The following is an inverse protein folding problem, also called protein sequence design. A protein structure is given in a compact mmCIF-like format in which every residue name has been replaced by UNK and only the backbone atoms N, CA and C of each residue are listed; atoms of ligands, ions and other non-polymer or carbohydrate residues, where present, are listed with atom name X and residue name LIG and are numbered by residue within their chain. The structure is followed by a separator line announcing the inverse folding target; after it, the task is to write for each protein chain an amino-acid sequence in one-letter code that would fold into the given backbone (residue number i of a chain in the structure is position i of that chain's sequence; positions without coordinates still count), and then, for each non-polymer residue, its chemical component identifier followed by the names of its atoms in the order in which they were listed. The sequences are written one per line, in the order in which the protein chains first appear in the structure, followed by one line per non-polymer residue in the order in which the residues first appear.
data_IF_163203028409
#
_entry.id   IF_163203028409
#
_cell.length_a   1.000
_cell.length_b   1.000
_cell.length_c   1.000
_cell.angle_alpha   90.00
_cell.angle_beta   90.00
_cell.angle_gamma   90.00
#
_symmetry.space_group_name_H-M   'P 1'
#
loop_
_entity.id
_entity.type
_entity.pdbx_description
1 polymer ?
#
# COMPACT_ATOMS: atom_id res chain seq x y z
N UNK A 1 15.26 8.30 0.90
CA UNK A 1 14.61 7.57 2.39
C UNK A 1 14.33 6.64 2.34
N UNK A 2 14.27 6.23 3.16
CA UNK A 2 14.35 4.59 3.21
C UNK A 2 12.42 4.54 3.22
N UNK A 3 11.59 3.63 2.80
CA UNK A 3 10.07 3.46 2.75
C UNK A 3 10.02 2.81 3.64
N UNK A 4 8.93 2.78 4.44
CA UNK A 4 8.43 1.36 5.68
C UNK A 4 8.40 0.57 4.82
N UNK A 5 8.15 -0.98 5.52
CA UNK A 5 7.81 -1.82 4.73
C UNK A 5 6.40 -2.30 4.02
N UNK A 6 5.87 -1.24 4.39
CA UNK A 6 3.83 -1.34 3.59
C UNK A 6 3.66 -0.38 2.51
N UNK A 7 5.00 0.11 2.27
CA UNK A 7 4.73 1.22 1.60
C UNK A 7 5.75 1.17 0.39
N UNK A 8 5.04 1.24 -0.54
CA UNK A 8 6.13 1.04 -2.26
C UNK A 8 5.67 2.12 -2.69
N UNK A 9 6.56 2.66 -3.74
CA UNK A 9 6.72 3.47 -5.21
C UNK A 9 6.96 3.06 -6.07
N UNK A 10 6.16 2.71 -6.94
CA UNK A 10 6.87 2.45 -8.83
C UNK A 10 6.81 3.70 -9.50
N UNK A 11 8.29 4.20 -9.66
CA UNK A 11 8.01 5.44 -10.65
C UNK A 11 7.76 4.98 -11.77
N UNK A 12 7.72 3.77 -12.36
CA UNK A 12 7.68 3.89 -14.18
C UNK A 12 6.35 4.05 -14.32
N UNK A 13 5.48 3.78 -13.51
CA UNK A 13 3.67 3.83 -14.01
C UNK A 13 3.04 4.97 -12.31
N UNK A 14 3.84 5.64 -11.84
CA UNK A 14 4.11 6.49 -10.79
C UNK A 14 2.63 6.33 -9.80
N UNK A 15 2.89 5.10 -9.25
CA UNK A 15 2.10 4.39 -8.41
C UNK A 15 2.83 4.50 -6.57
N UNK A 16 1.37 5.02 -6.01
CA UNK A 16 1.90 4.72 -4.38
C UNK A 16 1.21 3.74 -4.24
N UNK A 17 1.63 2.69 -3.58
CA UNK A 17 0.95 1.25 -2.99
C UNK A 17 1.63 1.44 -1.39
N UNK A 18 0.13 1.15 -0.58
CA UNK A 18 0.30 0.86 1.05
C UNK A 18 -0.19 -0.60 0.95
N UNK A 19 0.14 -1.35 1.99
CA UNK A 19 0.00 -2.74 2.37
C UNK A 19 -0.14 -2.79 3.56
N UNK A 20 -0.52 -2.53 4.21
CA UNK A 20 -0.63 -3.02 5.75
C UNK A 20 -1.12 -4.14 6.21
N UNK A 21 -0.35 -4.63 6.82
CA UNK A 21 -0.52 -5.51 7.92
C UNK A 21 -0.88 -5.79 9.68
N UNK A 22 -1.40 -7.35 9.59
CA UNK A 22 -1.90 -6.99 11.31
C UNK A 22 -2.68 -6.01 11.48
N UNK A 23 -2.31 -4.96 12.30
CA UNK A 23 -3.07 -3.67 12.92
C UNK A 23 -3.19 -2.71 11.90
N UNK A 24 -4.36 -2.08 11.98
CA UNK A 24 -4.96 -0.99 11.15
C UNK A 24 -5.21 -0.21 12.47
N UNK A 25 -4.39 1.00 12.60
CA UNK A 25 -4.56 1.91 13.70
C UNK A 25 -4.26 3.54 13.53
N UNK A 26 -4.47 4.77 13.92
CA UNK A 26 -4.17 5.61 14.07
C UNK A 26 -2.36 6.16 13.44
N UNK A 27 -1.97 5.11 13.87
CA UNK A 27 -0.34 5.32 14.20
C UNK A 27 0.23 4.93 12.42
N UNK A 28 -0.59 3.80 11.92
CA UNK A 28 -0.48 2.99 10.19
C UNK A 28 -1.34 4.02 9.57
N UNK A 29 -2.40 4.69 10.11
CA UNK A 29 -2.88 5.24 8.62
C UNK A 29 -1.99 6.59 8.85
N UNK A 30 -1.47 7.57 10.06
CA UNK A 30 -0.79 8.63 10.38
C UNK A 30 0.64 8.40 9.05
N UNK A 31 1.32 7.42 9.49
CA UNK A 31 2.45 7.02 8.66
C UNK A 31 2.30 7.07 6.91
N UNK A 32 1.32 6.51 6.70
CA UNK A 32 1.01 6.32 5.43
C UNK A 32 0.82 7.75 4.49
N UNK A 33 0.09 8.42 5.41
CA UNK A 33 -0.97 9.73 4.87
C UNK A 33 0.48 10.77 4.56
N UNK A 34 1.59 10.69 5.73
CA UNK A 34 3.04 11.35 5.99
C UNK A 34 3.46 11.15 4.88
N UNK A 35 4.20 9.97 4.73
CA UNK A 35 4.65 9.44 3.82
C UNK A 35 4.51 9.99 2.13
N UNK A 36 3.09 9.78 2.04
CA UNK A 36 2.40 10.01 0.97
C UNK A 36 2.74 11.46 0.71
N UNK A 37 2.11 12.52 1.52
CA UNK A 37 2.67 14.03 1.65
C UNK A 37 3.76 14.32 1.24
N UNK A 38 4.60 13.64 1.74
CA UNK A 38 6.13 13.99 1.30
C UNK A 38 6.26 13.54 -0.61
N UNK A 39 5.84 12.78 -0.46
CA UNK A 39 6.38 12.29 -1.88
C UNK A 39 5.42 13.30 -3.21
N UNK A 40 4.33 13.72 -2.33
CA UNK A 40 3.44 14.67 -3.46
C UNK A 40 4.45 15.94 -3.25
N UNK A 41 4.67 16.36 -2.14
CA UNK A 41 5.85 17.41 -2.09
C UNK A 41 6.71 17.80 -2.77
N UNK A 42 7.60 16.56 -2.99
CA UNK A 42 8.71 16.02 -3.87
C UNK A 42 8.46 16.24 -4.96
N UNK A 43 7.84 15.61 -5.34
CA UNK A 43 7.35 14.85 -6.76
C UNK A 43 6.80 15.61 -8.06
N UNK A 44 6.07 16.62 -7.20
CA UNK A 44 4.90 17.65 -8.01
C UNK A 44 4.04 16.85 -8.82
N UNK A 45 4.28 16.03 -9.69
CA UNK A 45 3.63 15.62 -10.19
C UNK A 45 2.12 14.60 -9.55
N UNK A 46 1.14 14.16 -10.26
CA UNK A 46 0.38 13.50 -9.63
C UNK A 46 0.75 12.19 -10.07
N UNK A 47 0.22 11.04 -9.08
CA UNK A 47 0.66 9.69 -8.65
C UNK A 47 -1.03 9.11 -8.69
N UNK A 48 -1.14 7.84 -9.22
CA UNK A 48 -2.24 6.79 -8.13
C UNK A 48 -1.80 6.40 -7.18
N UNK A 49 -2.87 6.15 -6.43
CA UNK A 49 -3.23 5.33 -5.29
C UNK A 49 -3.35 3.52 -5.11
N UNK A 50 -3.01 2.89 -4.54
CA UNK A 50 -3.48 1.37 -4.68
C UNK A 50 -2.88 1.20 -2.76
N UNK A 51 -4.39 0.87 -2.24
CA UNK A 51 -4.09 0.58 -0.78
C UNK A 51 -4.78 -1.44 -1.00
N UNK A 52 -3.64 -1.87 -0.07
CA UNK A 52 -4.54 -2.97 -0.15
C UNK A 52 -4.27 -3.67 1.62
N UNK A 53 -5.31 -4.42 1.94
CA UNK A 53 -6.17 -4.50 2.94
C UNK A 53 -5.77 -5.67 3.37
N UNK A 54 -5.62 -6.90 2.79
CA UNK A 54 -5.93 -8.11 2.50
C UNK A 54 -4.72 -8.78 3.82
N UNK A 55 -4.01 -8.16 3.65
CA UNK A 55 -3.51 -8.88 5.19
C UNK A 55 -3.23 -8.02 6.94
N UNK A 56 -4.04 -7.37 6.58
CA UNK A 56 -5.08 -6.65 8.36
C UNK A 56 -5.67 -7.88 8.70
N UNK A 57 -5.41 -8.18 10.06
CA UNK A 57 -6.39 -8.79 11.02
C UNK A 57 -6.87 -8.48 12.15
N UNK A 58 -6.31 -7.01 12.64
CA UNK A 58 -7.13 -6.19 12.99
C UNK A 58 -7.39 -5.02 12.51
N UNK A 59 -8.92 -4.34 13.40
CA UNK A 59 -8.61 -2.62 12.84
C UNK A 59 -8.96 -2.26 14.22
N UNK A 60 -8.48 -1.66 14.65
CA UNK A 60 -8.26 -0.01 15.94
C UNK A 60 -8.37 1.29 15.79
N UNK A 61 -9.38 1.52 14.49
CA UNK A 61 -9.41 2.99 14.07
C UNK A 61 -10.85 3.42 15.05
N UNK A 62 -11.25 5.21 14.87
CA UNK A 62 -12.33 5.32 15.34
C UNK A 62 -12.70 6.78 14.13
N UNK A 63 -13.92 6.40 14.01
CA UNK A 63 -14.94 7.71 12.74
C UNK A 63 -14.56 8.91 12.90
N UNK A 64 -13.68 9.31 14.22
CA UNK A 64 -13.38 11.04 14.42
C UNK A 64 -11.98 10.86 13.39
N UNK A 65 -11.67 10.33 14.12
CA UNK A 65 -9.93 10.33 13.39
C UNK A 65 -9.86 10.06 11.81
N UNK A 66 -10.77 9.07 11.33
CA UNK A 66 -10.85 9.11 9.34
C UNK A 66 -11.73 10.11 8.76
N UNK A 67 -12.45 10.51 9.15
CA UNK A 67 -13.03 11.32 9.50
C UNK A 67 -11.95 13.23 9.11
N UNK A 68 -11.22 13.09 10.58
CA UNK A 68 -10.14 14.43 10.43
C UNK A 68 -8.87 13.84 8.95
N UNK A 69 -8.24 13.03 8.98
CA UNK A 69 -7.70 12.73 8.06
C UNK A 69 -7.91 12.37 6.53
N UNK A 70 -9.54 12.53 6.52
CA UNK A 70 -9.81 12.44 4.91
C UNK A 70 -9.77 13.92 4.71
N UNK A 71 -10.98 14.92 5.64
CA UNK A 71 -10.95 16.58 5.28
C UNK A 71 -9.60 16.96 5.38
N UNK A 72 -8.23 16.61 6.40
CA UNK A 72 -7.18 17.00 5.92
C UNK A 72 -6.42 16.78 4.35
N UNK A 73 -6.58 15.69 4.22
CA UNK A 73 -6.57 14.95 2.10
C UNK A 73 -7.25 16.20 1.65
N UNK A 74 -8.41 15.90 1.80
CA UNK A 74 -9.24 17.17 1.13
C UNK A 74 -9.00 18.83 0.70
N UNK A 75 -8.29 18.98 1.64
CA UNK A 75 -8.10 20.54 1.95
C UNK A 75 -6.32 20.49 1.36
N UNK A 76 -5.40 19.89 1.54
CA UNK A 76 -3.70 19.98 1.20
C UNK A 76 -4.03 19.10 -0.43
N UNK A 77 -5.07 18.51 -0.64
CA UNK A 77 -4.80 18.27 -2.51
C UNK A 77 -6.06 19.62 -3.30
N UNK A 78 -6.30 19.59 -2.57
CA UNK A 78 -7.62 20.57 -3.22
C UNK A 78 -6.97 21.36 -4.58
N UNK A 79 -5.74 22.40 -4.91
CA UNK A 79 -5.08 22.57 -6.01
C UNK A 79 -4.30 21.95 -6.83
N UNK A 80 -4.64 20.77 -6.65
CA UNK A 80 -3.68 19.30 -7.77
C UNK A 80 -4.33 18.72 -8.75
N UNK A 81 -3.47 18.24 -9.54
CA UNK A 81 -4.20 17.22 -10.63
C UNK A 81 -5.14 16.06 -10.19
N UNK A 82 -5.91 15.88 -10.33
CA UNK A 82 -7.22 14.38 -10.03
C UNK A 82 -6.32 13.17 -10.32
N UNK A 83 -6.59 12.93 -9.27
CA UNK A 83 -5.64 11.18 -8.92
C UNK A 83 -6.71 9.93 -8.44
N UNK A 84 -6.23 8.90 -8.71
CA UNK A 84 -7.25 8.36 -8.91
C UNK A 84 -6.49 7.05 -7.14
N UNK A 85 -7.69 6.54 -6.22
CA UNK A 85 -7.19 6.22 -5.07
C UNK A 85 -7.72 4.60 -5.24
N UNK A 86 -7.25 3.63 -5.29
CA UNK A 86 -8.42 3.01 -5.08
C UNK A 86 -7.92 1.84 -3.97
N UNK A 87 -9.00 0.73 -3.55
CA UNK A 87 -8.58 0.47 -2.38
C UNK A 87 -9.48 -0.76 -2.28
N UNK A 88 -8.54 -1.85 -2.14
CA UNK A 88 -8.79 -3.45 -1.82
C UNK A 88 -9.51 -3.32 -0.59
N UNK A 89 -10.39 -4.57 -0.39
CA UNK A 89 -10.88 -4.91 1.37
C UNK A 89 -11.75 -6.06 0.79
N UNK A 90 -11.90 -7.05 2.09
CA UNK A 90 -12.93 -7.74 1.76
C UNK A 90 -13.48 -7.84 3.17
N UNK A 91 -12.86 -7.25 4.34
CA UNK A 91 -13.51 -7.22 5.39
C UNK A 91 -14.73 -5.83 5.08
N UNK A 92 -16.02 -6.35 5.85
CA UNK A 92 -16.49 -5.52 5.61
C UNK A 92 -16.64 -4.25 7.02
N UNK A 93 -15.95 -4.29 8.07
CA UNK A 93 -15.45 -3.72 9.17
C UNK A 93 -14.55 -2.52 8.36
N UNK A 94 -13.37 -2.83 8.05
CA UNK A 94 -12.40 -2.56 7.61
C UNK A 94 -13.18 -1.64 6.50
N UNK A 95 -13.98 -2.10 5.38
CA UNK A 95 -14.31 -1.61 4.20
C UNK A 95 -15.23 -0.24 4.56
N UNK A 96 -16.01 -0.13 6.43
CA UNK A 96 -16.65 1.11 6.61
C UNK A 96 -16.14 1.94 6.72
N UNK A 97 -15.13 2.34 7.24
CA UNK A 97 -13.74 3.25 7.47
C UNK A 97 -13.47 3.77 5.94
N UNK A 98 -13.04 3.01 5.23
CA UNK A 98 -12.82 3.46 3.81
C UNK A 98 -13.83 4.04 3.15
N UNK A 99 -15.58 3.43 3.05
CA UNK A 99 -16.43 4.13 2.87
C UNK A 99 -16.60 5.36 3.09
N UNK A 100 -16.98 5.87 4.66
CA UNK A 100 -16.73 6.73 4.83
C UNK A 100 -15.54 7.96 4.19
N UNK A 101 -14.21 7.36 4.27
CA UNK A 101 -13.46 8.23 3.75
C UNK A 101 -13.44 8.54 2.14
N UNK A 102 -14.21 7.65 1.34
CA UNK A 102 -14.24 7.97 -0.25
C UNK A 102 -15.76 9.25 0.19
N UNK A 103 -16.31 8.81 0.62
CA UNK A 103 -17.94 10.01 0.68
C UNK A 103 -17.09 11.16 1.33
N UNK A 104 -16.04 11.11 2.08
CA UNK A 104 -16.05 12.44 2.45
C UNK A 104 -14.70 13.13 0.93
N UNK A 105 -13.89 12.69 0.62
CA UNK A 105 -13.72 13.01 -0.59
C UNK A 105 -14.19 12.96 -2.14
N UNK A 106 -15.42 12.53 -2.24
CA UNK A 106 -16.14 12.65 -3.18
C UNK A 106 -16.01 13.80 -4.30
N UNK A 107 -16.36 14.84 -3.86
CA UNK A 107 -15.63 16.25 -4.97
C UNK A 107 -14.99 16.75 -4.56
N UNK A 108 -13.60 15.40 -4.49
CA UNK A 108 -12.59 16.34 -4.27
C UNK A 108 -11.47 15.91 -5.46
N UNK A 109 -10.24 16.50 -6.00
CA UNK A 109 -9.79 15.60 -6.77
C UNK A 109 -8.72 14.10 -6.33
N UNK A 110 -9.07 13.62 -5.21
CA UNK A 110 -9.58 12.31 -5.05
C UNK A 110 -9.98 11.52 -5.03
N UNK A 111 -9.92 11.08 -6.76
CA UNK A 111 -11.21 9.91 -6.82
C UNK A 111 -11.19 8.50 -5.82
N UNK A 112 -11.78 8.29 -4.95
CA UNK A 112 -11.80 6.93 -4.22
C UNK A 112 -13.15 5.84 -4.65
N UNK A 113 -12.38 4.79 -4.89
CA UNK A 113 -12.88 3.81 -5.47
C UNK A 113 -12.52 2.42 -4.31
N UNK A 114 -13.42 1.68 -3.89
CA UNK A 114 -13.29 0.27 -2.92
C UNK A 114 -13.66 -0.95 -3.99
N UNK A 115 -12.67 -2.17 -4.18
CA UNK A 115 -13.03 -3.32 -5.00
C UNK A 115 -12.89 -4.08 -4.16
N UNK A 116 -13.31 -5.37 -4.77
CA UNK A 116 -13.00 -6.75 -3.91
C UNK A 116 -11.88 -7.27 -4.17
N UNK A 117 -11.81 -7.23 -5.68
CA UNK A 117 -10.75 -8.29 -6.58
C UNK A 117 -9.93 -7.06 -7.01
N UNK A 118 -8.69 -7.72 -6.87
CA UNK A 118 -7.48 -7.09 -7.24
C UNK A 118 -7.36 -6.78 -8.72
N UNK A 119 -8.02 -7.80 -9.84
CA UNK A 119 -8.02 -7.66 -10.97
C UNK A 119 -8.88 -5.82 -10.95
N UNK A 120 -10.47 -5.68 -10.59
CA UNK A 120 -11.05 -4.35 -11.17
C UNK A 120 -10.49 -3.49 -10.35
N UNK A 121 -9.45 -3.04 -9.32
CA UNK A 121 -8.68 -2.34 -8.69
C UNK A 121 -7.74 -1.85 -9.99
N UNK A 122 -6.62 -2.98 -10.25
CA UNK A 122 -5.46 -2.94 -11.73
C UNK A 122 -6.41 -2.40 -12.80
N UNK A 123 -7.41 -2.98 -13.69
CA UNK A 123 -8.09 -2.13 -14.67
C UNK A 123 -8.60 -1.05 -14.47
N UNK A 124 -9.38 -0.37 -13.39
CA UNK A 124 -9.34 0.85 -13.45
C UNK A 124 -8.69 1.64 -12.79
N UNK A 125 -7.38 1.65 -12.37
CA UNK A 125 -5.96 2.37 -12.36
C UNK A 125 -5.31 2.06 -13.60
N UNK A 126 -5.60 1.66 -14.61
CA UNK A 126 -4.75 1.41 -15.63
C UNK A 126 -3.88 1.36 -15.76
N UNK A 127 -3.60 0.01 -14.85
CA UNK A 127 -2.24 -0.45 -14.57
C UNK A 127 -2.30 -1.98 -14.10
N UNK A 128 -0.55 -2.77 -15.18
CA UNK A 128 -0.43 -4.03 -14.88
C UNK A 128 -0.84 -4.66 -13.39
N UNK A 129 -1.76 -6.21 -13.83
CA UNK A 129 -2.31 -7.11 -12.68
C UNK A 129 -0.67 -6.55 -11.95
N UNK A 130 0.18 -7.13 -12.30
CA UNK A 130 1.36 -8.05 -11.47
C UNK A 130 2.15 -6.66 -10.88
N UNK A 131 1.54 -5.37 -10.77
CA UNK A 131 1.92 -4.36 -10.43
C UNK A 131 1.69 -4.43 -9.15
N UNK A 132 0.06 -4.75 -8.69
CA UNK A 132 -0.77 -4.98 -7.50
C UNK A 132 -0.63 -6.22 -6.56
N UNK A 133 -0.22 -6.87 -7.43
CA UNK A 133 0.30 -8.58 -6.66
C UNK A 133 1.70 -8.14 -5.85
N UNK A 134 1.54 -8.49 -4.37
CA UNK A 134 2.83 -8.65 -3.42
C UNK A 134 4.06 -9.70 -4.32
N UNK A 135 5.19 -9.07 -4.50
CA UNK A 135 5.99 -9.94 -4.74
C UNK A 135 6.51 -10.38 -3.40
N UNK A 136 6.09 -11.75 -3.29
CA UNK A 136 6.62 -12.33 -2.09
C UNK A 136 8.08 -13.27 -2.14
N UNK A 137 8.53 -12.86 -3.62
CA UNK A 137 10.07 -13.05 -3.65
C UNK A 137 11.25 -12.69 -2.39
N UNK A 138 10.69 -11.53 -1.50
CA UNK A 138 12.12 -11.05 -0.81
C UNK A 138 12.48 -11.35 0.33
N UNK A 139 11.22 -12.88 0.60
CA UNK A 139 11.91 -13.75 1.51
C UNK A 139 12.12 -15.04 1.56
N UNK A 140 12.46 -15.39 0.23
CA UNK A 140 12.89 -16.87 0.28
C UNK A 140 14.99 -16.92 -0.16
N UNK A 141 14.62 -16.15 -0.69
CA UNK A 141 16.67 -15.83 -1.55
C UNK A 141 17.90 -15.48 -0.49
N UNK A 142 17.96 -15.60 0.82
CA UNK A 142 18.98 -15.76 1.90
C UNK A 142 18.94 -17.05 2.73
N UNK A 143 17.91 -17.68 3.02
CA UNK A 143 17.94 -18.38 3.73
C UNK A 143 18.44 -19.80 3.02
N UNK A 144 18.22 -20.12 1.84
CA UNK A 144 18.67 -21.36 0.59
C UNK A 144 19.71 -21.47 0.36
N UNK A 145 20.34 -19.97 -0.13
CA UNK A 145 21.78 -20.14 -0.58
C UNK A 145 23.21 -20.60 0.19
N UNK A 146 22.61 -20.01 1.42
CA UNK A 146 24.05 -20.51 2.63
C UNK A 146 23.69 -21.88 3.13
N UNK A 147 22.55 -22.84 2.96
CA UNK A 147 22.66 -24.23 3.52
C UNK A 147 23.10 -24.73 2.35
N UNK A 148 22.92 -24.63 1.07
CA UNK A 148 23.68 -25.62 0.09
C UNK A 148 24.99 -25.33 -0.21
N UNK A 149 25.87 -24.15 0.13
CA UNK A 149 26.80 -23.79 0.42
C UNK A 149 27.72 -24.76 1.34
N UNK A 150 27.36 -24.66 2.80
CA UNK A 150 27.55 -25.26 3.73
C UNK A 150 27.53 -26.86 3.37
N UNK A 151 26.75 -27.32 2.81
CA UNK A 151 26.61 -29.07 2.76
C UNK A 151 27.38 -29.58 1.35
N UNK A 152 28.17 -28.88 0.51
CA UNK A 152 29.14 -29.00 -0.22
C UNK A 152 30.11 -28.91 -0.05
N UNK A 153 30.69 -28.02 0.90
CA UNK A 153 31.66 -27.89 1.33
C UNK A 153 32.19 -29.05 2.40
N UNK A 154 31.34 -29.96 3.16
CA UNK A 154 31.76 -30.90 3.90
C UNK A 154 31.56 -32.25 3.36
N UNK A 155 31.13 -32.27 1.83
CA UNK A 155 31.66 -33.56 1.44
C UNK A 155 33.26 -34.15 0.88
N UNK A 156 33.90 -33.09 0.64
CA UNK A 156 35.41 -33.63 0.27
C UNK A 156 36.48 -33.90 0.95
N UNK A 157 35.82 -33.88 2.29
CA UNK A 157 36.63 -34.21 3.53
C UNK A 157 36.97 -35.86 3.67
N UNK A 158 36.48 -36.60 3.27
CA UNK A 158 36.52 -38.51 3.96
C UNK A 158 36.89 -39.18 2.72
N UNK A 159 37.79 -38.92 2.40
CA UNK A 159 38.60 -40.17 1.52
C UNK A 159 40.00 -39.92 1.49
N UNK A 160 40.90 -40.13 2.46
CA UNK A 160 41.59 -41.46 2.68
C UNK A 160 42.26 -41.94 3.88
#
# INVERSE_FOLDING_TARGET
MTLPADIEFHEDIRLFIYRPSGLLDQASVSRAVNVLADHEAKLKEPFNRFSDTSAIDRVELNYQYVIQVSLYRVLTYADRPPVKSAILTTDSTIGHYFQLHAIITEDSPINVRIFRERQDAAKWLGVPLERLVENSSRATDETGNQTKKDLLLRSDETST
#
